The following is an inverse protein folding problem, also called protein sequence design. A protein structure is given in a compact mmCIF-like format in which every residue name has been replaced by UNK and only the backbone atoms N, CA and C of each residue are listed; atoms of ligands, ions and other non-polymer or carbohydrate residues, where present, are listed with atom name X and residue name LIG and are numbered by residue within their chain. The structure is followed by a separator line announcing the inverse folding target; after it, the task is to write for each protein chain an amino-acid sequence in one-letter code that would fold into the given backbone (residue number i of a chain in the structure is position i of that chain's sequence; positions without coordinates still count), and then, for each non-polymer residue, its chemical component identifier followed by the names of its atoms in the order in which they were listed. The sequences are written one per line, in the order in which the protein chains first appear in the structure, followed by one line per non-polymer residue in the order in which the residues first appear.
data_IF_326577601133
#
_entry.id   IF_326577601133
#
_cell.length_a   1.000
_cell.length_b   1.000
_cell.length_c   1.000
_cell.angle_alpha   90.00
_cell.angle_beta   90.00
_cell.angle_gamma   90.00
#
_symmetry.space_group_name_H-M   'P 1'
#
loop_
_entity.id
_entity.type
_entity.pdbx_description
1 polymer ?
#
# COMPACT_ATOMS: atom_id res chain seq x y z
N UNK A 1 2.12 5.00 -2.37
CA UNK A 1 1.79 3.76 -3.28
C UNK A 1 0.66 3.15 -3.01
N UNK A 2 0.69 2.16 -4.00
CA UNK A 2 -0.94 1.31 -3.82
C UNK A 2 -0.66 -0.02 -3.27
N UNK A 3 -0.49 -0.30 -1.91
CA UNK A 3 -0.84 -1.61 -1.78
C UNK A 3 -2.03 -2.47 -1.69
N UNK A 4 -2.13 -3.68 -1.88
CA UNK A 4 -3.23 -4.81 -2.14
C UNK A 4 -3.42 -5.40 -0.76
N UNK A 5 -4.30 -5.17 -0.20
CA UNK A 5 -5.01 -6.15 1.06
C UNK A 5 -5.60 -7.23 0.84
N UNK A 6 -5.97 -8.02 1.77
CA UNK A 6 -6.39 -9.57 1.57
C UNK A 6 -7.69 -8.98 2.53
N UNK A 7 -9.18 -8.91 1.31
CA UNK A 7 -10.49 -8.96 2.26
C UNK A 7 -10.94 -9.65 3.40
N UNK A 8 -9.84 -10.93 3.84
CA UNK A 8 -10.25 -11.99 4.38
C UNK A 8 -9.09 -11.80 6.14
N UNK A 9 -8.80 -11.03 5.74
CA UNK A 9 -7.92 -10.35 7.09
C UNK A 9 -7.84 -8.87 7.81
N UNK A 10 -7.68 -8.98 9.11
CA UNK A 10 -7.60 -7.66 9.81
C UNK A 10 -6.65 -7.14 9.77
N UNK A 11 -6.48 -6.01 9.83
CA UNK A 11 -5.12 -4.90 10.31
C UNK A 11 -5.73 -4.68 11.63
N UNK A 12 -4.50 -5.06 12.52
CA UNK A 12 -4.71 -5.03 14.14
C UNK A 12 -6.20 -4.61 14.51
N UNK A 13 -6.76 -5.77 14.49
CA UNK A 13 -8.42 -6.33 14.89
C UNK A 13 -9.22 -5.67 13.75
N UNK A 14 -8.67 -4.52 12.93
CA UNK A 14 -9.81 -3.78 12.09
C UNK A 14 -10.07 -4.03 11.12
N UNK A 15 -11.21 -4.58 10.21
CA UNK A 15 -11.55 -5.14 8.83
C UNK A 15 -11.00 -4.39 8.05
N UNK A 16 -10.36 -5.15 6.85
CA UNK A 16 -9.21 -4.05 5.64
C UNK A 16 -10.76 -3.28 5.64
N UNK A 17 -11.56 -3.68 5.37
CA UNK A 17 -12.78 -2.36 4.52
C UNK A 17 -12.78 -1.47 5.28
N UNK A 18 -13.03 -1.59 6.84
CA UNK A 18 -13.15 -0.78 7.86
C UNK A 18 -11.73 0.50 8.07
N UNK A 19 -11.06 -0.35 8.01
CA UNK A 19 -9.32 0.47 7.93
C UNK A 19 -9.13 1.58 7.13
N UNK A 20 -9.08 0.67 5.65
CA UNK A 20 -9.07 1.84 4.57
C UNK A 20 -10.46 2.77 4.49
N UNK A 21 -11.68 2.57 4.58
CA UNK A 21 -12.44 3.78 4.83
C UNK A 21 -12.21 4.41 6.11
N UNK A 22 -12.24 4.03 6.92
CA UNK A 22 -11.71 5.51 8.17
C UNK A 22 -10.14 6.22 7.56
N UNK A 23 -9.52 5.38 7.45
CA UNK A 23 -8.32 6.16 7.09
C UNK A 23 -8.61 7.29 5.73
N UNK A 24 -9.47 7.01 4.84
CA UNK A 24 -10.18 7.91 3.84
C UNK A 24 -10.39 9.54 4.46
N UNK A 25 -11.70 8.75 5.84
CA UNK A 25 -12.33 9.84 6.09
C UNK A 25 -11.70 11.01 7.03
N UNK A 26 -10.48 10.00 7.70
CA UNK A 26 -9.80 11.28 8.88
C UNK A 26 -8.55 11.90 7.53
N UNK A 27 -8.38 11.43 6.81
CA UNK A 27 -7.37 11.91 5.69
C UNK A 27 -8.03 13.30 4.92
N UNK A 28 -9.59 13.61 4.71
CA UNK A 28 -10.32 14.60 4.15
C UNK A 28 -10.12 15.55 5.38
N UNK A 29 -10.48 15.33 6.29
CA UNK A 29 -10.36 16.44 7.28
C UNK A 29 -10.02 15.55 8.76
N UNK A 30 -9.91 15.94 9.90
CA UNK A 30 -10.32 15.42 11.27
C UNK A 30 -11.71 15.35 11.34
N UNK A 31 -11.86 14.01 12.13
CA UNK A 31 -13.38 13.00 12.75
C UNK A 31 -13.31 12.88 14.13
N UNK A 32 -14.36 13.02 14.79
CA UNK A 32 -15.11 12.93 15.73
C UNK A 32 -15.45 10.82 15.77
N UNK A 33 -15.40 10.78 16.73
CA UNK A 33 -15.37 8.89 16.82
C UNK A 33 -17.19 8.54 16.13
N UNK A 34 -17.91 9.75 17.07
CA UNK A 34 -18.98 9.95 16.70
C UNK A 34 -19.58 9.99 15.28
N UNK A 35 -18.93 11.31 14.81
CA UNK A 35 -19.16 11.40 13.10
C UNK A 35 -19.27 10.23 12.14
N UNK A 36 -17.41 9.16 12.46
CA UNK A 36 -17.23 8.05 12.13
C UNK A 36 -18.23 6.87 11.92
N UNK A 37 -18.75 6.53 13.20
CA UNK A 37 -19.40 5.52 13.52
C UNK A 37 -21.07 6.01 12.99
N UNK A 38 -21.41 6.82 12.96
CA UNK A 38 -22.86 7.16 11.77
C UNK A 38 -22.24 7.17 10.22
N UNK A 39 -21.64 7.36 10.22
CA UNK A 39 -20.72 7.38 8.50
C UNK A 39 -20.69 6.04 7.98
N UNK A 40 -20.37 5.23 9.02
CA UNK A 40 -20.23 3.31 8.51
C UNK A 40 -20.63 3.06 9.26
N UNK A 41 -22.59 3.43 10.23
CA UNK A 41 -22.90 2.40 10.79
C UNK A 41 -22.85 1.66 11.35
N UNK A 42 -22.00 2.32 12.62
CA UNK A 42 -21.56 1.21 13.76
C UNK A 42 -21.95 1.88 15.05
N UNK A 43 -21.61 0.90 16.27
CA UNK A 43 -21.39 1.66 17.51
C UNK A 43 -20.44 2.40 17.64
N UNK A 44 -20.51 3.64 19.09
CA UNK A 44 -19.28 4.36 18.92
C UNK A 44 -18.31 3.67 19.69
N UNK A 45 -18.85 2.86 20.65
CA UNK A 45 -17.87 1.87 21.10
C UNK A 45 -17.00 0.75 20.39
N UNK A 46 -17.56 0.60 19.34
CA UNK A 46 -17.00 -0.21 18.37
C UNK A 46 -15.99 0.80 17.17
N UNK A 47 -16.38 1.84 17.02
CA UNK A 47 -15.93 3.09 16.36
C UNK A 47 -14.37 3.17 17.19
N UNK A 48 -14.63 3.63 18.64
CA UNK A 48 -13.92 4.00 19.29
C UNK A 48 -12.07 2.94 19.10
N UNK A 49 -13.06 1.67 19.42
CA UNK A 49 -12.24 0.57 19.43
C UNK A 49 -11.60 0.51 18.22
N UNK A 50 -11.78 0.76 17.56
CA UNK A 50 -11.17 0.80 15.38
C UNK A 50 -10.48 1.41 15.78
N UNK A 51 -10.54 2.97 16.14
CA UNK A 51 -9.77 4.30 16.10
C UNK A 51 -7.94 4.14 16.73
N UNK A 52 -8.57 3.47 18.21
CA UNK A 52 -7.37 3.02 18.91
C UNK A 52 -6.63 2.17 18.32
N UNK A 53 -7.33 1.01 17.79
CA UNK A 53 -6.35 -0.01 17.02
C UNK A 53 -5.50 0.63 16.12
N UNK A 54 -5.68 1.43 15.31
CA UNK A 54 -5.41 1.89 13.55
C UNK A 54 -3.98 3.10 14.51
N UNK A 55 -4.84 4.16 15.20
CA UNK A 55 -3.40 4.59 16.40
C UNK A 55 -2.44 3.94 16.71
N UNK A 56 -2.39 2.76 17.05
CA UNK A 56 -1.31 1.97 17.82
C UNK A 56 -0.70 1.62 16.64
N UNK A 57 -0.50 1.61 15.49
CA UNK A 57 0.23 1.20 14.44
C UNK A 57 0.37 2.50 13.94
N UNK A 58 0.16 3.27 14.23
CA UNK A 58 0.68 4.68 13.69
C UNK A 58 -0.23 5.35 12.27
N UNK A 59 -1.45 4.80 11.81
CA UNK A 59 -2.41 5.11 10.66
C UNK A 59 -3.06 6.43 11.32
N UNK A 60 -3.64 6.60 11.99
CA UNK A 60 -4.41 7.68 12.72
C UNK A 60 -3.10 8.06 13.94
N UNK A 61 -3.56 9.30 13.77
CA UNK A 61 -3.60 10.11 15.15
C UNK A 61 -4.61 10.66 15.83
N UNK A 62 -4.32 11.47 17.02
CA UNK A 62 -5.47 12.26 17.69
C UNK A 62 -4.41 13.69 17.83
N UNK A 63 -5.77 14.84 17.86
CA UNK A 63 -5.42 16.12 18.09
C UNK A 63 -6.85 16.53 18.91
N UNK A 64 -6.45 17.20 19.74
CA UNK A 64 -7.16 17.50 20.64
C UNK A 64 -7.88 19.39 20.25
N UNK A 65 -8.93 19.76 19.83
CA UNK A 65 -9.39 21.32 19.74
C UNK A 65 -10.83 21.73 20.47
N UNK A 66 -10.59 22.41 21.57
CA UNK A 66 -12.04 23.23 22.34
C UNK A 66 -12.47 22.00 23.20
N UNK A 67 -11.65 20.67 23.52
CA UNK A 67 -12.06 19.77 24.22
C UNK A 67 -12.39 18.50 23.55
N UNK A 68 -12.35 18.55 22.35
CA UNK A 68 -13.01 17.54 21.51
C UNK A 68 -11.59 16.58 20.93
N UNK A 69 -11.97 15.87 20.86
CA UNK A 69 -10.87 14.86 20.36
C UNK A 69 -11.35 14.43 18.90
N UNK A 70 -10.37 14.66 18.21
CA UNK A 70 -10.13 14.36 16.60
C UNK A 70 -9.10 13.49 16.25
N UNK A 71 -9.91 12.38 15.21
CA UNK A 71 -8.87 11.90 14.76
C UNK A 71 -8.79 12.19 13.00
N UNK A 72 -7.03 11.83 13.06
CA UNK A 72 -7.04 12.87 11.84
C UNK A 72 -5.74 11.11 11.15
N UNK A 73 -5.88 11.00 9.69
CA UNK A 73 -4.72 10.12 9.27
C UNK A 73 -3.42 10.47 9.10
N UNK A 74 -2.66 9.60 9.43
CA UNK A 74 -0.95 10.44 9.36
C UNK A 74 -0.58 10.38 7.98
N UNK A 75 0.54 10.81 7.55
CA UNK A 75 1.61 10.11 6.33
C UNK A 75 1.54 9.01 6.29
N UNK A 76 1.54 8.67 6.83
CA UNK A 76 2.02 7.13 7.26
C UNK A 76 0.91 5.99 6.73
N UNK A 77 -0.34 6.44 7.28
CA UNK A 77 -1.63 5.66 7.22
C UNK A 77 -2.54 6.00 5.62
N UNK A 78 -2.09 7.29 5.24
CA UNK A 78 -2.17 7.95 3.58
C UNK A 78 -1.33 7.39 3.05
N UNK A 79 -0.60 7.33 2.61
CA UNK A 79 0.85 6.22 2.01
C UNK A 79 0.26 4.72 2.23
N UNK A 80 -0.36 4.05 3.17
CA UNK A 80 -0.18 2.68 3.25
C UNK A 80 -2.17 2.39 3.02
N UNK A 81 -2.91 3.16 3.51
CA UNK A 81 -4.14 2.71 3.79
C UNK A 81 -5.05 3.22 2.66
N UNK A 82 -5.13 4.86 2.89
CA UNK A 82 -5.80 5.47 2.13
C UNK A 82 -5.86 5.70 0.71
N UNK A 83 -4.69 4.95 -0.38
CA UNK A 83 -4.69 4.29 -1.31
C UNK A 83 -5.24 2.50 -1.62
N UNK A 84 -5.06 2.10 -0.29
CA UNK A 84 -5.05 0.72 -0.47
C UNK A 84 -5.51 -0.13 -1.01
N UNK A 85 -5.76 -1.06 -1.90
CA UNK A 85 -7.33 -1.78 -2.55
C UNK A 85 -7.46 -3.29 -1.94
N UNK A 86 -8.82 -3.19 -2.21
CA UNK A 86 -8.94 -5.08 -1.33
C UNK A 86 -9.07 -5.63 -2.18
N UNK A 87 -8.64 -6.78 -2.42
CA UNK A 87 -8.75 -7.90 -3.24
C UNK A 87 -7.61 -8.73 -3.55
N UNK A 88 -7.88 -9.64 -4.60
CA UNK A 88 -6.60 -10.51 -5.39
C UNK A 88 -5.66 -9.78 -5.59
N UNK A 89 -4.48 -9.77 -5.36
CA UNK A 89 -2.99 -9.41 -6.22
C UNK A 89 -3.40 -9.60 -7.66
N UNK A 90 -3.12 -8.91 -8.69
CA UNK A 90 -3.09 -9.68 -10.21
C UNK A 90 -1.56 -9.96 -10.27
N UNK A 91 -1.93 -11.02 -11.28
CA UNK A 91 -0.65 -11.95 -11.72
C UNK A 91 0.39 -10.70 -12.75
N UNK A 92 1.66 -11.88 -12.20
CA UNK A 92 2.73 -11.06 -13.05
C UNK A 92 2.71 -10.09 -14.75
N UNK A 93 1.37 -11.15 -15.25
CA UNK A 93 1.15 -11.30 -16.57
C UNK A 93 0.33 -10.25 -16.70
N UNK A 94 -0.69 -10.27 -15.70
CA UNK A 94 -1.90 -9.49 -15.41
C UNK A 94 -1.23 -7.93 -15.71
N UNK A 95 -0.51 -7.69 -14.32
CA UNK A 95 0.86 -6.56 -14.48
C UNK A 95 1.05 -6.35 -15.43
N UNK A 96 2.05 -6.73 -16.19
CA UNK A 96 2.79 -6.74 -17.71
C UNK A 96 1.77 -6.05 -19.06
N UNK A 97 0.62 -6.84 -18.77
CA UNK A 97 -0.25 -6.05 -19.71
C UNK A 97 -0.78 -5.01 -19.48
N UNK A 98 -1.46 -4.55 -18.10
CA UNK A 98 -1.78 -3.20 -17.71
C UNK A 98 -0.91 -2.14 -18.44
N UNK A 99 0.47 -2.19 -17.72
CA UNK A 99 1.50 -1.26 -18.12
C UNK A 99 1.63 -1.25 -19.71
N UNK A 100 1.81 -2.14 -20.46
CA UNK A 100 1.62 -2.48 -21.82
C UNK A 100 0.27 -1.66 -22.22
N UNK A 101 -0.52 -1.75 -21.72
CA UNK A 101 -1.76 -1.14 -22.42
C UNK A 101 -1.62 0.32 -22.18
N UNK A 102 -1.59 0.84 -20.95
CA UNK A 102 -1.23 2.01 -21.01
C UNK A 102 -0.05 2.45 -21.83
N UNK A 103 1.12 2.47 -21.95
CA UNK A 103 1.95 2.65 -22.98
C UNK A 103 1.22 2.85 -24.31
N UNK A 104 0.32 1.62 -24.31
CA UNK A 104 -0.49 1.89 -26.22
C UNK A 104 -1.17 2.88 -26.31
N UNK A 105 -1.75 3.18 -25.10
CA UNK A 105 -3.13 4.62 -24.97
C UNK A 105 -2.18 5.70 -24.92
N UNK A 106 -0.98 5.87 -24.66
CA UNK A 106 0.02 6.75 -24.51
C UNK A 106 0.26 7.36 -26.05
N UNK A 107 0.50 6.58 -27.00
CA UNK A 107 1.19 6.20 -27.95
C UNK A 107 -0.30 6.87 -29.21
N UNK A 108 -1.13 6.23 -28.82
CA UNK A 108 -2.28 6.81 -29.37
C UNK A 108 -3.13 7.99 -28.91
N UNK A 109 -2.96 8.19 -27.30
CA UNK A 109 -3.28 9.60 -27.34
C UNK A 109 -2.15 10.75 -27.47
N UNK A 110 -1.08 10.43 -27.99
CA UNK A 110 0.30 11.44 -28.73
C UNK A 110 -0.29 11.49 -30.00
N UNK A 111 -1.30 10.69 -30.86
CA UNK A 111 -1.43 10.95 -32.22
C UNK A 111 -2.55 11.62 -32.35
N UNK A 112 -3.57 11.80 -31.46
CA UNK A 112 -4.91 12.33 -31.80
C UNK A 112 -4.75 13.62 -31.53
N UNK A 113 -4.93 14.69 -32.78
CA UNK A 113 -4.87 16.26 -32.58
C UNK A 113 -5.85 17.13 -31.65
N UNK A 114 -6.80 16.06 -31.07
CA UNK A 114 -7.69 17.14 -30.27
C UNK A 114 -7.27 16.89 -28.81
N UNK A 115 -6.19 16.23 -28.39
CA UNK A 115 -5.71 16.67 -26.94
C UNK A 115 -4.78 17.03 -27.01
N UNK A 116 -4.90 18.27 -25.72
CA UNK A 116 -4.00 19.54 -25.40
C UNK A 116 -2.50 19.20 -24.94
N UNK A 117 -2.64 18.18 -24.47
CA UNK A 117 -1.37 17.63 -24.14
C UNK A 117 -0.29 16.82 -24.82
N UNK A 118 1.25 16.70 -24.82
CA UNK A 118 1.37 15.69 -25.14
C UNK A 118 2.37 15.32 -24.14
N UNK A 119 2.15 13.55 -24.07
CA UNK A 119 2.66 12.91 -23.18
C UNK A 119 4.35 12.53 -23.48
N UNK A 120 5.04 12.95 -22.74
CA UNK A 120 6.60 13.08 -22.29
C UNK A 120 7.38 12.22 -21.97
N UNK A 121 7.08 11.56 -21.38
CA UNK A 121 7.07 10.57 -20.21
C UNK A 121 6.49 9.51 -19.21
N UNK A 122 6.08 8.40 -19.41
CA UNK A 122 5.50 7.44 -18.52
C UNK A 122 6.84 6.66 -17.75
N UNK A 123 7.06 6.39 -16.08
CA UNK A 123 7.63 6.06 -15.49
C UNK A 123 6.84 5.35 -14.03
N UNK A 124 7.03 3.72 -14.86
CA UNK A 124 6.40 2.85 -13.53
C UNK A 124 7.88 2.92 -11.74
N UNK A 125 6.78 3.32 -11.09
CA UNK A 125 7.86 3.20 -9.77
C UNK A 125 7.16 2.55 -8.93
N UNK A 126 7.30 2.26 -7.43
CA UNK A 126 6.59 1.88 -6.29
C UNK A 126 8.02 0.72 -5.69
N UNK A 127 7.48 0.26 -4.58
CA UNK A 127 7.69 -0.96 -4.12
C UNK A 127 8.21 -1.89 -4.57
N UNK A 128 6.98 -2.34 -5.72
CA UNK A 128 6.80 -3.68 -6.58
C UNK A 128 8.79 -3.63 -7.49
N UNK A 129 9.19 -2.81 -7.71
CA UNK A 129 10.58 -2.49 -8.65
C UNK A 129 11.51 -2.72 -7.83
N UNK A 130 11.93 -2.55 -5.95
CA UNK A 130 12.73 -3.40 -5.58
C UNK A 130 12.15 -4.55 -4.63
N UNK A 131 10.75 -4.71 -4.41
CA UNK A 131 9.96 -5.94 -3.75
C UNK A 131 9.06 -6.52 -4.52
N UNK A 132 9.14 -6.84 -5.48
CA UNK A 132 8.18 -7.85 -6.70
C UNK A 132 7.62 -8.88 -5.75
N UNK A 133 7.45 -9.34 -4.69
CA UNK A 133 7.13 -10.11 -3.46
C UNK A 133 5.46 -8.94 -3.09
N UNK A 134 5.52 -7.88 -2.93
CA UNK A 134 4.71 -7.26 -2.94
C UNK A 134 2.90 -7.12 -3.00
N UNK A 135 3.10 -7.41 -4.15
CA UNK A 135 2.05 -7.92 -5.03
C UNK A 135 1.20 -6.70 -5.12
N UNK A 136 1.67 -5.28 -5.23
CA UNK A 136 1.03 -4.04 -5.62
C UNK A 136 0.77 -3.79 -6.92
N UNK A 137 -0.70 -2.89 -7.35
CA UNK A 137 -1.09 -2.50 -8.05
C UNK A 137 -0.08 -1.34 -8.94
N UNK A 138 0.50 -1.57 -10.53
CA UNK A 138 1.38 -1.07 -10.97
C UNK A 138 0.86 0.75 -10.57
N UNK A 139 1.78 1.41 -10.24
CA UNK A 139 1.94 2.87 -10.14
C UNK A 139 2.65 3.67 -11.36
N UNK A 140 1.90 4.34 -11.62
CA UNK A 140 2.64 5.08 -12.74
C UNK A 140 2.67 6.65 -12.51
N UNK A 141 3.58 7.54 -12.72
CA UNK A 141 3.90 8.61 -12.86
C UNK A 141 3.93 9.19 -14.90
N UNK A 142 3.03 10.47 -14.94
CA UNK A 142 3.62 10.54 -16.19
C UNK A 142 3.53 12.10 -16.74
N UNK A 143 5.13 11.93 -17.03
CA UNK A 143 5.01 13.70 -16.91
C UNK A 143 5.03 13.97 -18.70
N UNK A 144 3.58 15.61 -18.83
CA UNK A 144 3.84 15.57 -19.85
C UNK A 144 4.18 17.33 -20.19
N UNK A 145 3.60 17.55 -21.21
CA UNK A 145 3.40 18.99 -21.66
C UNK A 145 2.44 19.47 -22.51
N UNK A 146 2.05 20.87 -22.43
CA UNK A 146 0.99 21.37 -22.90
C UNK A 146 1.26 21.32 -24.44
N UNK A 147 0.71 21.07 -25.49
CA UNK A 147 0.43 21.26 -26.94
C UNK A 147 1.25 23.05 -27.44
N UNK A 148 2.08 23.23 -28.06
CA UNK A 148 2.72 24.66 -28.63
C UNK A 148 0.81 25.56 -28.79
N UNK A 149 0.12 24.37 -30.29
CA UNK A 149 -0.75 25.24 -30.37
C UNK A 149 -2.01 25.75 -29.62
N UNK A 150 -2.04 24.92 -28.45
CA UNK A 150 -3.24 25.31 -27.73
C UNK A 150 -2.65 26.00 -26.53
N UNK A 151 -1.19 26.19 -26.22
CA UNK A 151 -0.66 26.91 -25.03
C UNK A 151 -0.70 28.45 -25.72
N UNK A 152 -0.85 28.77 -26.42
CA UNK A 152 -1.31 30.21 -26.97
C UNK A 152 -2.22 30.72 -27.02
N UNK A 153 -3.74 30.11 -26.18
CA UNK A 153 -4.41 30.76 -26.00
C UNK A 153 -4.87 30.85 -24.42
N UNK A 154 -5.14 31.81 -23.95
CA UNK A 154 -5.12 32.08 -22.44
C UNK A 154 -6.03 31.10 -21.65
N UNK A 155 -6.62 30.91 -22.10
CA UNK A 155 -8.14 30.01 -21.56
C UNK A 155 -8.46 28.34 -21.91
N UNK A 156 -7.08 28.24 -22.44
CA UNK A 156 -7.80 26.79 -23.34
C UNK A 156 -8.27 26.29 -22.45
N UNK A 157 -8.24 25.51 -21.28
CA UNK A 157 -8.53 24.71 -20.22
C UNK A 157 -10.09 25.11 -20.42
N UNK A 158 -10.78 26.02 -20.00
CA UNK A 158 -12.12 26.28 -20.56
C UNK A 158 -12.48 26.28 -21.66
N UNK A 159 -11.74 26.79 -22.79
CA UNK A 159 -12.27 26.43 -24.02
C UNK A 159 -12.35 24.69 -24.42
N UNK A 160 -11.29 24.30 -24.21
CA UNK A 160 -11.50 22.53 -24.36
C UNK A 160 -12.44 22.27 -23.41
N UNK A 161 -12.88 22.29 -22.02
CA UNK A 161 -13.53 21.91 -21.18
C UNK A 161 -15.25 22.28 -22.16
N UNK A 162 -15.49 23.14 -22.52
CA UNK A 162 -16.56 23.78 -23.43
C UNK A 162 -17.09 22.86 -24.65
N UNK A 163 -15.97 22.81 -24.97
CA UNK A 163 -16.12 21.74 -26.45
C UNK A 163 -16.16 20.37 -26.31
N UNK A 164 -15.45 19.57 -25.63
CA UNK A 164 -15.45 18.55 -25.43
C UNK A 164 -15.42 17.60 -23.53
N UNK A 165 -15.79 18.72 -22.64
CA UNK A 165 -16.74 18.58 -21.14
C UNK A 165 -18.00 17.53 -21.29
N UNK A 166 -18.02 17.38 -20.50
CA UNK A 166 -19.52 16.90 -20.50
C UNK A 166 -20.43 18.01 -20.07
N UNK A 167 -21.61 17.59 -20.82
CA UNK A 167 -23.13 18.82 -20.80
C UNK A 167 -23.32 19.25 -19.46
N UNK A 168 -23.25 19.06 -18.43
CA UNK A 168 -23.49 18.83 -17.22
C UNK A 168 -22.33 20.62 -16.61
N UNK A 169 -23.14 21.25 -16.01
CA UNK A 169 -22.50 23.21 -15.72
C UNK A 169 -21.60 22.18 -14.75
N UNK A 170 -20.06 23.02 -14.89
CA UNK A 170 -19.15 22.40 -14.19
C UNK A 170 -18.32 23.32 -13.31
N UNK A 171 -18.07 23.68 -12.04
CA UNK A 171 -17.40 24.88 -11.63
C UNK A 171 -16.14 24.86 -12.04
N UNK A 172 -15.61 26.23 -11.88
CA UNK A 172 -14.42 26.68 -12.53
C UNK A 172 -13.51 26.04 -12.58
N UNK A 173 -13.07 25.15 -11.03
CA UNK A 173 -12.04 24.55 -10.84
C UNK A 173 -11.82 22.89 -11.87
N UNK A 174 -13.16 22.51 -11.59
CA UNK A 174 -13.58 21.50 -12.76
C UNK A 174 -13.22 21.70 -14.52
N UNK A 175 -13.43 22.69 -14.40
CA UNK A 175 -13.44 22.93 -15.88
C UNK A 175 -12.04 23.15 -16.28
N UNK A 176 -11.28 23.57 -15.14
CA UNK A 176 -9.76 23.93 -15.47
C UNK A 176 -9.01 22.52 -15.59
N UNK A 177 -9.74 21.59 -14.07
CA UNK A 177 -8.66 20.37 -14.17
C UNK A 177 -9.33 19.32 -15.59
N UNK A 178 -10.32 19.43 -16.42
CA UNK A 178 -10.74 18.73 -16.94
C UNK A 178 -9.97 18.19 -17.71
N UNK A 179 -9.09 18.53 -18.60
CA UNK A 179 -8.18 18.09 -19.58
C UNK A 179 -7.75 17.27 -19.24
N UNK A 180 -6.90 17.09 -17.69
CA UNK A 180 -6.22 16.75 -16.98
C UNK A 180 -6.36 15.06 -16.53
N UNK A 181 -8.05 15.12 -15.83
CA UNK A 181 -8.51 14.29 -15.81
C UNK A 181 -9.47 13.60 -16.52
N UNK A 182 -9.48 14.11 -18.05
CA UNK A 182 -10.04 13.09 -19.27
C UNK A 182 -8.53 12.73 -20.08
N UNK A 183 -7.07 13.14 -19.71
CA UNK A 183 -6.14 12.21 -19.89
C UNK A 183 -5.62 10.94 -18.85
N UNK A 184 -5.77 11.33 -17.31
CA UNK A 184 -6.22 10.53 -16.57
C UNK A 184 -7.05 8.85 -17.04
N UNK A 185 -8.19 9.39 -17.21
CA UNK A 185 -9.42 8.47 -17.79
C UNK A 185 -9.17 7.56 -19.11
N UNK A 186 -8.59 7.97 -20.16
CA UNK A 186 -7.95 7.88 -21.01
C UNK A 186 -6.55 6.88 -20.93
N UNK A 187 -6.11 6.86 -20.29
CA UNK A 187 -5.13 6.12 -20.01
C UNK A 187 -5.39 5.15 -19.18
N UNK A 188 -6.68 5.38 -18.23
CA UNK A 188 -7.05 4.13 -16.70
C UNK A 188 -7.80 3.56 -17.77
N UNK A 189 -8.70 4.03 -18.30
CA UNK A 189 -9.88 2.78 -19.20
C UNK A 189 -10.62 2.14 -18.11
N UNK A 190 -10.89 2.89 -16.59
CA UNK A 190 -11.61 2.63 -15.99
C UNK A 190 -10.98 1.51 -15.11
N UNK A 191 -9.95 0.92 -15.73
CA UNK A 191 -8.76 0.15 -14.54
C UNK A 191 -8.42 0.49 -13.44
N UNK A 192 -9.33 -0.83 -12.23
CA UNK A 192 -8.76 -0.03 -10.92
C UNK A 192 -7.92 -0.50 -10.76
N UNK A 193 -6.98 -1.58 -11.21
CA UNK A 193 -5.77 -2.14 -11.09
C UNK A 193 -4.46 -1.01 -11.73
N UNK A 194 -4.65 0.19 -11.51
CA UNK A 194 -3.72 0.71 -11.86
C UNK A 194 -3.95 2.42 -11.77
N UNK A 195 -2.59 3.01 -11.52
CA UNK A 195 -2.75 4.35 -10.84
C UNK A 195 -1.52 5.34 -11.30
N UNK A 196 -2.36 6.42 -11.60
CA UNK A 196 -1.82 7.26 -12.38
C UNK A 196 -1.39 8.59 -11.55
N UNK A 197 -0.36 9.24 -11.74
CA UNK A 197 0.11 10.29 -11.16
C UNK A 197 0.44 11.26 -12.28
N UNK A 198 0.38 12.38 -11.81
CA UNK A 198 1.11 13.64 -12.51
C UNK A 198 2.19 14.84 -12.22
N UNK A 199 2.45 14.11 -10.38
CA UNK A 199 3.30 14.53 -10.35
C UNK A 199 5.13 13.99 -10.48
N UNK A 200 6.09 14.75 -10.48
CA UNK A 200 7.23 14.36 -10.77
C UNK A 200 7.66 12.88 -10.02
N UNK A 201 8.14 12.35 -10.84
CA UNK A 201 8.44 11.03 -10.15
C UNK A 201 9.75 11.05 -8.94
N UNK A 202 10.01 11.82 -9.02
CA UNK A 202 11.22 11.97 -8.32
C UNK A 202 11.30 12.59 -6.59
N UNK A 203 9.54 13.02 -6.61
CA UNK A 203 9.07 13.24 -5.42
C UNK A 203 7.95 12.16 -4.88
N UNK A 204 7.75 11.26 -5.74
CA UNK A 204 6.89 10.17 -5.26
C UNK A 204 7.84 9.20 -4.69
N UNK A 205 9.14 8.73 -5.67
CA UNK A 205 10.09 7.39 -5.51
C UNK A 205 11.11 7.65 -5.58
N UNK A 206 12.33 7.05 -4.72
CA UNK A 206 13.63 7.62 -4.94
C UNK A 206 13.71 6.20 -6.19
N UNK A 207 12.88 5.24 -6.59
CA UNK A 207 13.78 4.31 -7.38
C UNK A 207 12.12 4.53 -8.43
N UNK A 208 12.46 4.25 -9.78
CA UNK A 208 11.63 4.04 -11.06
C UNK A 208 12.01 4.12 -12.07
N UNK A 209 11.45 3.63 -13.20
CA UNK A 209 11.64 2.93 -14.39
C UNK A 209 11.19 3.41 -15.67
N UNK A 210 11.59 3.69 -16.79
CA UNK A 210 11.01 4.25 -17.33
C UNK A 210 9.96 3.03 -18.64
N UNK A 211 9.06 3.34 -18.88
CA UNK A 211 8.71 2.59 -20.04
C UNK A 211 7.61 2.83 -21.10
N UNK A 212 7.87 4.60 -21.12
CA UNK A 212 7.35 5.02 -22.09
C UNK A 212 8.31 6.12 -22.06
N UNK A 213 8.79 6.82 -23.61
CA UNK A 213 9.23 8.25 -23.97
C UNK A 213 8.88 8.43 -25.72
N UNK A 214 8.16 9.43 -25.60
CA UNK A 214 7.66 10.40 -26.87
C UNK A 214 9.17 10.08 -28.13
N UNK A 215 9.94 10.51 -27.58
CA UNK A 215 11.63 10.66 -28.81
C UNK A 215 12.25 9.77 -28.13
N UNK A 216 12.01 8.07 -28.03
CA UNK A 216 13.06 7.60 -27.88
C UNK A 216 13.92 7.08 -29.70
N UNK A 217 15.07 7.64 -29.97
CA UNK A 217 15.70 7.77 -30.78
C UNK A 217 16.79 6.35 -30.30
N UNK A 218 16.67 5.41 -31.35
CA UNK A 218 17.40 4.73 -31.08
C UNK A 218 19.02 5.07 -30.66
N UNK A 219 19.18 5.09 -29.78
CA UNK A 219 20.87 5.21 -29.14
C UNK A 219 21.24 5.47 -27.95
N UNK A 220 21.49 4.62 -27.10
CA UNK A 220 22.11 4.77 -25.82
C UNK A 220 22.86 6.26 -25.55
N UNK A 221 23.00 6.08 -24.00
CA UNK A 221 24.01 6.66 -23.60
C UNK A 221 23.48 8.49 -22.40
N UNK A 222 22.48 8.02 -21.91
CA UNK A 222 22.57 9.00 -20.49
C UNK A 222 22.87 8.58 -19.52
N UNK A 223 23.76 8.98 -18.52
CA UNK A 223 24.42 7.98 -17.53
C UNK A 223 23.02 9.00 -15.93
N UNK A 224 22.26 8.64 -16.13
CA UNK A 224 21.54 8.48 -15.20
C UNK A 224 20.89 7.50 -14.42
N UNK A 225 20.92 6.81 -13.43
CA UNK A 225 20.69 5.51 -12.91
C UNK A 225 19.38 5.47 -13.18
N UNK A 226 18.26 5.83 -13.80
CA UNK A 226 17.22 5.34 -14.00
C UNK A 226 16.98 4.78 -15.29
N UNK A 227 17.49 3.48 -15.42
CA UNK A 227 17.04 2.44 -16.78
C UNK A 227 15.59 2.39 -17.36
N UNK A 228 15.80 2.86 -18.79
CA UNK A 228 14.67 2.39 -19.40
C UNK A 228 14.36 1.15 -19.65
N UNK A 229 13.38 1.04 -19.32
CA UNK A 229 12.94 -1.06 -19.20
C UNK A 229 12.24 -0.88 -21.07
N UNK A 230 12.92 -2.00 -21.16
CA UNK A 230 12.08 -2.79 -22.68
C UNK A 230 11.11 -3.21 -22.18
N UNK A 231 10.26 -3.24 -23.33
CA UNK A 231 8.72 -4.42 -23.77
C UNK A 231 9.95 -6.21 -23.16
N UNK A 232 10.88 -6.06 -23.16
CA UNK A 232 11.22 -7.82 -23.38
C UNK A 232 11.40 -7.85 -21.22
N UNK A 233 12.44 -7.06 -20.87
CA UNK A 233 12.56 -6.60 -19.30
C UNK A 233 11.29 -6.32 -18.61
N UNK A 234 9.79 -5.65 -19.23
CA UNK A 234 8.90 -6.00 -18.44
C UNK A 234 8.38 -6.89 -18.16
N UNK A 235 8.50 -8.14 -19.64
CA UNK A 235 7.47 -9.08 -19.68
C UNK A 235 8.52 -10.03 -19.36
N UNK A 236 9.92 -10.05 -18.94
CA UNK A 236 10.56 -11.12 -17.70
C UNK A 236 10.46 -10.31 -16.27
N UNK A 237 10.64 -9.27 -16.08
CA UNK A 237 10.06 -9.12 -14.58
C UNK A 237 8.58 -8.86 -14.31
N UNK A 238 7.48 -8.96 -15.20
CA UNK A 238 6.38 -9.80 -14.84
C UNK A 238 6.87 -11.86 -14.55
N UNK A 239 7.35 -12.50 -15.35
CA UNK A 239 7.82 -13.37 -15.26
C UNK A 239 8.00 -14.01 -13.89
N UNK A 240 9.50 -12.62 -13.61
CA UNK A 240 9.68 -13.00 -12.29
C UNK A 240 8.98 -12.54 -10.88
N UNK A 241 7.94 -12.05 -11.19
CA UNK A 241 6.63 -11.55 -10.36
C UNK A 241 5.87 -12.92 -10.24
N UNK A 242 5.59 -13.53 -10.82
CA UNK A 242 5.20 -14.83 -10.68
C UNK A 242 5.66 -15.88 -9.84
N UNK A 243 7.26 -16.29 -10.88
CA UNK A 243 8.08 -16.90 -10.27
C UNK A 243 8.34 -16.97 -8.63
N UNK A 244 8.26 -15.67 -8.22
CA UNK A 244 8.64 -15.34 -6.59
C UNK A 244 7.56 -15.75 -5.82
N UNK A 245 5.84 -15.74 -6.82
CA UNK A 245 4.87 -16.16 -6.20
C UNK A 245 4.50 -17.73 -6.07
N UNK A 246 5.64 -18.29 -6.99
CA UNK A 246 5.49 -19.64 -7.38
C UNK A 246 6.40 -20.40 -5.91
N UNK A 247 7.70 -19.72 -6.30
CA UNK A 247 8.40 -20.60 -5.08
C UNK A 247 8.39 -20.03 -3.72
N UNK A 248 7.57 -18.70 -3.83
CA UNK A 248 7.29 -18.53 -2.06
C UNK A 248 5.98 -19.33 -2.13
N UNK A 249 5.13 -19.65 -2.57
CA UNK A 249 3.92 -21.10 -2.76
C UNK A 249 4.78 -22.49 -2.17
N UNK A 250 5.16 -22.58 -3.16
CA UNK A 250 6.30 -23.90 -3.25
C UNK A 250 7.38 -24.16 -2.15
N UNK A 251 7.78 -22.89 -1.57
CA UNK A 251 8.53 -23.31 -0.42
C UNK A 251 7.70 -23.11 0.63
N UNK A 252 6.91 -22.61 0.55
CA UNK A 252 5.74 -23.06 1.46
C UNK A 252 5.44 -24.11 1.86
N UNK A 253 4.83 -24.67 0.42
CA UNK A 253 4.33 -26.38 0.53
C UNK A 253 5.72 -27.21 0.63
N UNK A 254 6.83 -27.06 0.13
CA UNK A 254 7.97 -27.88 0.29
C UNK A 254 8.65 -27.96 2.01
N UNK A 255 8.20 -26.36 2.58
CA UNK A 255 8.99 -26.31 3.91
C UNK A 255 7.33 -27.24 5.25
N UNK A 256 6.26 -26.64 4.56
CA UNK A 256 5.76 -27.61 5.43
C UNK A 256 5.99 -29.23 5.36
N UNK A 257 6.62 -29.33 4.29
CA UNK A 257 7.06 -31.12 4.14
C UNK A 257 8.57 -31.32 4.81
N UNK A 258 9.51 -30.05 4.99
CA UNK A 258 10.61 -30.30 5.37
C UNK A 258 10.75 -29.59 6.61
N UNK A 259 10.62 -30.31 7.72
CA UNK A 259 10.61 -29.80 8.89
C UNK A 259 9.75 -28.64 9.29
N UNK A 260 9.00 -29.53 10.75
CA UNK A 260 8.27 -28.56 11.76
C UNK A 260 9.53 -27.51 12.51
N UNK A 261 9.67 -26.42 11.74
CA UNK A 261 10.67 -25.87 12.56
C UNK A 261 9.99 -25.22 14.09
N UNK A 262 11.33 -25.87 15.24
CA UNK A 262 10.82 -25.66 16.53
C UNK A 262 10.50 -23.91 16.56
N UNK A 263 9.74 -23.80 18.00
CA UNK A 263 9.68 -22.20 18.50
C UNK A 263 11.02 -21.74 18.83
N UNK A 264 12.01 -23.00 19.17
CA UNK A 264 13.14 -22.73 19.47
C UNK A 264 13.98 -22.10 18.39
N UNK A 265 14.03 -22.39 17.10
CA UNK A 265 14.62 -22.22 15.91
C UNK A 265 14.43 -20.93 15.61
N UNK A 266 13.10 -20.73 15.73
CA UNK A 266 12.53 -19.28 15.61
C UNK A 266 13.08 -17.98 16.30
N UNK A 267 13.43 -18.26 17.24
CA UNK A 267 13.88 -17.50 18.69
C UNK A 267 15.04 -17.64 18.89
N UNK A 268 15.90 -18.51 17.77
CA UNK A 268 17.57 -18.78 17.89
C UNK A 268 17.82 -17.68 16.60
N UNK A 269 17.07 -17.86 15.67
CA UNK A 269 17.38 -16.30 14.37
C UNK A 269 17.28 -14.96 15.08
N UNK A 270 15.60 -14.92 15.43
CA UNK A 270 15.47 -12.92 15.95
C UNK A 270 16.71 -12.95 16.82
N UNK A 271 17.25 -13.85 18.13
CA UNK A 271 18.12 -13.51 18.78
C UNK A 271 19.29 -12.66 18.25
N UNK A 272 20.18 -13.33 16.78
CA UNK A 272 21.14 -12.29 16.04
C UNK A 272 20.94 -11.64 15.67
N UNK A 273 19.67 -11.17 15.64
CA UNK A 273 18.79 -9.95 14.74
C UNK A 273 18.57 -9.01 15.42
N UNK A 274 19.64 -7.99 15.19
CA UNK A 274 19.50 -6.19 16.57
C UNK A 274 18.11 -5.87 16.82
N UNK A 275 17.88 -6.48 15.98
CA UNK A 275 15.56 -5.73 16.16
C UNK A 275 15.08 -6.60 17.19
N UNK A 276 15.40 -8.00 17.17
CA UNK A 276 14.82 -8.95 18.51
C UNK A 276 14.88 -8.08 20.27
N UNK A 277 16.98 -7.59 19.95
CA UNK A 277 17.27 -7.49 21.13
C UNK A 277 16.10 -5.88 21.70
N UNK A 278 15.72 -5.26 21.01
CA UNK A 278 14.93 -4.20 20.98
C UNK A 278 13.47 -4.73 21.30
N UNK A 279 13.09 -5.78 21.39
CA UNK A 279 11.48 -6.42 21.86
C UNK A 279 11.71 -6.89 23.20
N UNK A 280 12.85 -6.39 24.33
CA UNK A 280 12.85 -7.16 25.39
C UNK A 280 12.31 -8.55 25.71
N UNK A 281 12.35 -9.33 24.84
CA UNK A 281 12.12 -11.08 25.13
C UNK A 281 12.29 -11.55 26.04
N UNK A 282 11.80 -12.34 26.83
CA UNK A 282 12.77 -13.39 27.91
C UNK A 282 13.57 -14.61 27.46
N UNK A 283 14.35 -15.16 28.38
CA UNK A 283 15.02 -16.41 28.03
C UNK A 283 14.44 -16.88 26.32
N UNK A 284 15.79 -17.60 25.69
CA UNK A 284 15.61 -18.53 24.57
C UNK A 284 14.20 -19.42 24.83
N UNK A 285 14.23 -20.32 26.52
CA UNK A 285 12.89 -21.28 26.57
C UNK A 285 11.53 -20.94 26.61
N UNK A 286 12.01 -19.35 27.42
CA UNK A 286 10.48 -18.54 28.06
C UNK A 286 9.88 -17.82 26.93
N UNK A 287 11.08 -17.59 25.49
CA UNK A 287 10.45 -16.82 24.39
C UNK A 287 9.73 -17.93 23.33
N UNK A 288 9.93 -19.13 23.77
CA UNK A 288 9.88 -20.31 22.41
C UNK A 288 8.10 -20.37 23.03
N UNK A 289 7.75 -20.17 24.05
CA UNK A 289 6.57 -20.55 24.67
C UNK A 289 5.38 -18.97 25.30
N UNK A 290 5.68 -17.89 24.86
CA UNK A 290 5.48 -17.07 24.96
C UNK A 290 4.94 -16.18 23.65
N UNK A 291 3.94 -16.00 24.22
CA UNK A 291 3.64 -14.57 23.12
C UNK A 291 4.22 -13.63 23.16
N UNK A 292 5.12 -13.17 22.07
CA UNK A 292 5.46 -12.04 22.13
C UNK A 292 5.33 -10.62 21.79
N UNK A 293 4.03 -10.62 21.88
CA UNK A 293 2.88 -9.27 22.12
C UNK A 293 2.33 -9.47 23.85
N UNK A 294 1.92 -10.19 24.17
CA UNK A 294 1.20 -9.92 25.74
C UNK A 294 1.77 -10.61 26.70
N UNK A 295 2.95 -11.58 26.55
CA UNK A 295 3.50 -12.11 27.25
C UNK A 295 2.61 -13.59 27.83
N UNK A 296 1.57 -14.09 26.93
CA UNK A 296 0.84 -15.27 27.38
C UNK A 296 1.19 -16.73 26.35
N UNK A 297 1.02 -17.30 27.72
CA UNK A 297 1.98 -18.83 27.74
C UNK A 297 0.72 -19.57 26.92
N UNK A 298 -0.24 -19.43 26.72
CA UNK A 298 -1.57 -20.48 26.17
C UNK A 298 -1.83 -20.04 24.68
N UNK A 299 -2.06 -21.31 23.80
CA UNK A 299 -2.37 -21.44 22.03
C UNK A 299 -1.04 -20.36 21.41
N UNK A 300 0.38 -20.71 21.77
CA UNK A 300 0.84 -20.02 21.50
C UNK A 300 1.20 -20.86 20.06
N UNK A 301 1.10 -19.81 19.16
CA UNK A 301 1.03 -20.20 17.31
C UNK A 301 2.26 -19.44 16.90
N UNK A 302 2.51 -20.13 15.60
CA UNK A 302 3.39 -19.21 14.68
C UNK A 302 2.94 -18.46 13.83
N UNK A 303 3.20 -16.78 13.94
CA UNK A 303 1.87 -15.58 13.21
C UNK A 303 3.21 -15.72 11.63
N UNK A 304 3.36 -15.54 10.97
CA UNK A 304 3.92 -14.87 9.88
C UNK A 304 3.48 -13.20 9.87
N UNK A 305 4.80 -12.93 9.52
CA UNK A 305 5.01 -11.56 9.72
C UNK A 305 4.63 -10.73 8.18
N UNK A 306 5.10 -11.41 6.96
CA UNK A 306 4.20 -11.25 5.66
C UNK A 306 3.43 -12.20 5.60
N UNK A 307 2.23 -12.51 5.68
CA UNK A 307 0.59 -13.76 5.32
C UNK A 307 1.09 -14.64 4.27
N UNK A 308 0.90 -15.64 4.68
CA UNK A 308 1.05 -16.64 3.97
C UNK A 308 0.42 -16.52 2.66
N UNK A 309 -1.01 -16.34 2.61
CA UNK A 309 -2.00 -15.44 1.49
C UNK A 309 -2.00 -14.33 0.73
N UNK A 310 -0.48 -14.06 1.08
CA UNK A 310 0.19 -12.65 0.21
C UNK A 310 1.42 -13.31 0.00
N UNK A 311 1.83 -14.99 0.15
CA UNK A 311 3.51 -14.98 -0.42
C UNK A 311 4.20 -15.23 0.72
N UNK A 312 4.03 -14.86 2.14
CA UNK A 312 4.89 -15.21 2.75
C UNK A 312 5.47 -16.59 3.45
N UNK A 313 6.53 -16.02 3.50
CA UNK A 313 7.40 -17.89 3.70
C UNK A 313 7.49 -18.43 5.33
N UNK A 314 7.20 -19.54 5.12
CA UNK A 314 7.28 -20.22 6.47
C UNK A 314 9.04 -20.24 6.93
N UNK A 315 9.84 -18.82 6.84
CA UNK A 315 10.99 -19.06 7.11
C UNK A 315 11.73 -18.44 9.03
N UNK A 316 12.05 -19.07 9.40
CA UNK A 316 12.48 -18.59 10.86
C UNK A 316 12.16 -16.45 10.90
N UNK A 317 13.08 -16.14 9.77
CA UNK A 317 12.80 -14.28 9.41
C UNK A 317 11.19 -13.82 9.33
N UNK A 318 10.71 -14.57 8.87
CA UNK A 318 9.44 -14.20 8.77
C UNK A 318 8.27 -14.98 9.61
N UNK A 319 8.58 -15.48 10.56
CA UNK A 319 7.80 -15.76 11.85
C UNK A 319 7.96 -15.33 13.55
N UNK A 320 7.05 -15.29 14.23
CA UNK A 320 6.85 -14.77 15.25
C UNK A 320 5.72 -15.65 15.90
N UNK A 321 5.81 -15.85 17.38
CA UNK A 321 4.97 -16.47 18.07
C UNK A 321 4.28 -15.79 19.10
N UNK A 322 2.57 -15.85 18.66
CA UNK A 322 1.67 -15.05 19.16
C UNK A 322 0.64 -16.02 19.51
N UNK A 323 -0.30 -15.84 20.68
CA UNK A 323 -1.51 -16.47 21.02
C UNK A 323 -2.28 -16.34 19.97
N UNK A 324 -3.54 -16.73 19.59
CA UNK A 324 -4.56 -17.47 19.33
C UNK A 324 -4.83 -15.94 19.23
N UNK A 325 -5.41 -15.03 19.96
CA UNK A 325 -5.87 -13.63 20.33
C UNK A 325 -4.50 -12.91 19.53
N UNK A 326 -3.76 -12.55 19.77
CA UNK A 326 -2.58 -11.69 19.28
C UNK A 326 -2.37 -12.07 17.55
N UNK A 327 -2.54 -13.13 16.99
CA UNK A 327 -1.94 -13.75 15.97
C UNK A 327 -3.79 -13.19 15.33
N UNK A 328 -4.65 -13.03 15.52
CA UNK A 328 -5.74 -13.06 14.76
C UNK A 328 -6.29 -11.02 14.76
N UNK A 329 -5.57 -10.54 15.76
CA UNK A 329 -5.15 -9.10 16.03
C UNK A 329 -4.02 -8.91 15.42
N UNK A 330 -3.22 -9.23 14.56
CA UNK A 330 -1.77 -8.63 13.85
C UNK A 330 -2.32 -8.32 12.48
N UNK A 331 -1.13 -6.95 12.47
CA UNK A 331 -1.32 -6.07 11.49
C UNK A 331 -1.23 -7.04 9.86
N UNK A 332 -2.30 -6.76 8.74
CA UNK A 332 -1.90 -7.88 7.70
C UNK A 332 -0.98 -6.34 6.57
N UNK A 333 -0.23 -6.14 6.85
CA UNK A 333 0.64 -5.06 6.01
C UNK A 333 1.75 -5.42 5.61
N UNK A 334 2.36 -4.74 4.10
CA UNK A 334 3.35 -5.43 4.03
C UNK A 334 4.84 -4.74 4.25
N UNK A 335 4.60 -4.24 5.67
CA UNK A 335 5.65 -3.82 6.23
C UNK A 335 6.27 -4.36 7.42
N UNK A 336 7.69 -5.03 7.26
CA UNK A 336 7.52 -5.45 8.72
C UNK A 336 7.70 -4.55 9.77
N UNK A 337 8.40 -3.37 9.84
CA UNK A 337 8.47 -2.63 10.79
C UNK A 337 6.85 -2.71 11.62
N UNK A 338 5.65 -2.17 11.27
CA UNK A 338 4.40 -2.30 11.48
C UNK A 338 3.90 -3.47 12.36
N UNK A 339 4.79 -5.04 11.79
CA UNK A 339 3.89 -5.74 13.11
C UNK A 339 5.23 -5.87 14.02
N UNK A 340 6.56 -5.49 13.90
CA UNK A 340 7.18 -4.82 15.08
C UNK A 340 6.76 -3.92 16.00
N UNK A 341 6.05 -2.53 15.68
CA UNK A 341 5.56 -2.16 16.61
C UNK A 341 3.94 -2.74 16.90
N UNK A 342 3.66 -3.45 16.39
CA UNK A 342 2.52 -4.17 17.36
C UNK A 342 2.50 -5.50 18.15
N UNK A 343 4.20 -5.83 18.06
CA UNK A 343 4.59 -6.52 19.09
C UNK A 343 4.80 -6.08 20.41
N UNK A 344 5.40 -4.66 20.73
CA UNK A 344 5.20 -4.22 21.93
C UNK A 344 4.09 -4.04 22.58
N UNK A 345 4.12 -4.68 24.07
CA UNK A 345 3.42 -4.43 25.13
C UNK A 345 2.30 -3.14 24.70
N UNK A 346 1.48 -2.73 24.31
CA UNK A 346 0.54 -1.67 24.86
C UNK A 346 0.36 -1.54 25.57
N UNK A 347 0.35 -0.35 26.49
CA UNK A 347 0.16 0.30 27.83
C UNK A 347 -1.43 -0.12 28.43
N UNK A 348 -2.45 -1.01 27.48
CA UNK A 348 -3.47 -1.13 27.65
C UNK A 348 -3.44 -2.86 28.12
N UNK A 349 -2.62 -3.57 27.32
CA UNK A 349 -1.95 -4.90 27.77
C UNK A 349 -1.20 -4.78 29.45
N UNK A 350 -0.66 -3.93 29.22
CA UNK A 350 -0.11 -4.22 30.91
C UNK A 350 -1.40 -4.07 32.25
N UNK A 351 -2.35 -3.14 31.87
CA UNK A 351 -3.48 -2.65 32.92
C UNK A 351 -3.79 -3.94 32.83
N UNK A 352 -4.66 -4.45 31.94
CA UNK A 352 -5.41 -5.85 31.99
C UNK A 352 -4.75 -7.11 32.20
N UNK A 353 -3.24 -6.85 32.54
CA UNK A 353 -2.78 -8.07 33.46
C UNK A 353 -2.49 -7.99 34.15
N UNK A 354 -2.19 -6.43 35.32
CA UNK A 354 -1.93 -6.09 36.45
C UNK A 354 -3.39 -6.24 37.63
N UNK A 355 -4.67 -6.28 37.07
CA UNK A 355 -5.96 -6.17 37.44
C UNK A 355 -6.22 -5.03 38.21
N UNK A 356 -5.40 -3.84 37.53
CA UNK A 356 -5.21 -2.71 38.35
C UNK A 356 -6.28 -1.70 37.33
N UNK A 357 -7.30 -1.49 37.84
CA UNK A 357 -8.46 -1.11 37.24
C UNK A 357 -8.93 -0.16 39.13
N UNK A 358 -8.56 1.44 39.12
CA UNK A 358 -9.49 1.99 39.73
C UNK A 358 -10.49 2.18 39.58
N UNK A 359 -11.72 1.82 40.43
CA UNK A 359 -12.93 2.29 40.04
C UNK A 359 -13.48 3.16 39.34
#
# INVERSE_FOLDING_TARGET
MGMVLNKKRSINGVSSKHAVSISKLCYQYPKTASDLARVLEVTETTMMHWLVCLDEIGILNITVEDGVILWHCTPYGFTNLVHARIGQPITGTQFVKLVLEVTRRAYAYNKEERFPYLIDEISLFGSILSQPWRLDDPDLAVTMHIKPEVDKKEFWQSEYCLKYGPKRNLGIVAQLTFPQNELRRYLQQGEKHIRIYFDDVSKLSHEWKIIFRQNAIEKSADNSNHQTMSRSELKDFGRNINENRKESIDQSFRRRKRIAKTNKDIVSYWKRVSKFQDLNLPSTEDASNTCWRCGSHQDVQRCHIIPASLGGADVESNLVLLCSRCHAEGPNIADEDILFVGLKPTEITLLMTSGLMPL
#
